data_IF_031479410195
#
_entry.id   IF_031479410195
#
_cell.length_a   1.000
_cell.length_b   1.000
_cell.length_c   1.000
_cell.angle_alpha   90.00
_cell.angle_beta   90.00
_cell.angle_gamma   90.00
#
_symmetry.space_group_name_H-M   'P 1'
#
loop_
_entity.id
_entity.type
_entity.pdbx_description
1 polymer ?
#
# COMPACT_ATOMS: atom_id res chain seq x y z
N UNK A 1 -0.82 -19.29 12.55
CA UNK A 1 -1.43 -18.36 12.49
C UNK A 1 -1.05 -17.61 11.13
N UNK A 2 -2.66 -17.26 10.94
CA UNK A 2 -2.64 -16.97 9.20
C UNK A 2 -2.59 -15.07 9.38
N UNK A 3 -2.15 -15.01 8.10
CA UNK A 3 -2.44 -13.32 7.62
C UNK A 3 -3.00 -13.18 6.72
N UNK A 4 -3.25 -11.33 6.56
CA UNK A 4 -3.83 -11.50 5.99
C UNK A 4 -3.43 -11.26 4.17
N UNK A 5 -4.07 -11.97 3.15
CA UNK A 5 -3.41 -12.04 1.97
C UNK A 5 -3.91 -10.55 1.06
N UNK A 6 -3.03 -9.92 0.55
CA UNK A 6 -3.17 -9.15 -0.91
C UNK A 6 -3.53 -9.35 -2.00
N UNK A 7 -4.53 -9.09 -2.38
CA UNK A 7 -5.13 -8.85 -4.09
C UNK A 7 -3.73 -8.42 -4.53
N UNK A 8 -3.53 -8.68 -6.36
CA UNK A 8 -2.67 -7.89 -7.01
C UNK A 8 -2.27 -6.52 -6.88
N UNK A 9 -3.29 -5.73 -6.99
CA UNK A 9 -3.91 -4.73 -7.22
C UNK A 9 -3.65 -3.87 -5.67
N UNK A 10 -3.78 -4.60 -4.68
CA UNK A 10 -3.41 -4.02 -3.23
C UNK A 10 -1.39 -3.88 -3.32
N UNK A 11 -0.89 -5.48 -3.60
CA UNK A 11 0.14 -5.45 -3.50
C UNK A 11 0.63 -4.21 -4.36
N UNK A 12 0.88 -3.77 -5.49
CA UNK A 12 0.86 -2.98 -6.59
C UNK A 12 0.78 -1.46 -5.27
N UNK A 13 0.33 -1.25 -5.17
CA UNK A 13 -0.24 -0.08 -3.85
C UNK A 13 1.16 -0.40 -2.91
N UNK A 14 0.91 -1.19 -2.32
CA UNK A 14 1.93 -1.38 -1.39
C UNK A 14 3.42 -1.23 -1.70
N UNK A 15 3.64 -1.72 -2.65
CA UNK A 15 4.97 -1.55 -3.84
C UNK A 15 5.64 -0.33 -3.96
N UNK A 16 4.45 0.78 -3.87
CA UNK A 16 4.63 1.90 -4.52
C UNK A 16 5.12 2.61 -2.88
N UNK A 17 4.56 2.26 -2.24
CA UNK A 17 4.64 2.72 -0.27
C UNK A 17 6.54 2.44 -0.06
N UNK A 18 6.57 1.06 0.11
CA UNK A 18 7.77 0.50 0.26
C UNK A 18 8.72 0.58 -0.74
N UNK A 19 8.67 1.28 -2.14
CA UNK A 19 10.09 1.94 -2.50
C UNK A 19 10.54 3.09 -2.43
N UNK A 20 9.12 3.78 -2.11
CA UNK A 20 9.45 5.17 -1.76
C UNK A 20 10.08 5.76 -0.64
N UNK A 21 10.09 4.77 0.11
CA UNK A 21 10.62 4.57 1.46
C UNK A 21 10.60 5.90 2.18
N UNK A 22 8.96 6.61 1.71
CA UNK A 22 8.26 7.48 3.01
C UNK A 22 6.94 7.32 2.75
N UNK A 23 6.39 8.36 3.49
CA UNK A 23 4.97 8.46 3.66
C UNK A 23 4.36 8.73 2.33
N UNK A 24 2.98 8.39 1.61
CA UNK A 24 2.64 9.13 0.58
C UNK A 24 1.59 9.51 0.65
N UNK A 25 0.89 10.49 0.08
CA UNK A 25 -0.42 11.02 -0.12
C UNK A 25 -0.95 10.14 -1.27
N UNK A 26 -2.10 10.46 -1.60
CA UNK A 26 -3.32 9.32 -2.71
C UNK A 26 -2.41 10.12 -3.70
N UNK A 27 -2.42 11.13 -3.82
CA UNK A 27 -1.97 11.84 -5.14
C UNK A 27 -0.48 11.10 -5.12
N UNK A 28 0.13 11.15 -4.28
CA UNK A 28 1.62 10.83 -4.74
C UNK A 28 1.40 9.45 -5.31
N UNK A 29 0.72 8.57 -4.46
CA UNK A 29 0.52 7.23 -4.77
C UNK A 29 0.00 7.09 -6.04
N UNK A 30 -0.85 7.91 -6.73
CA UNK A 30 -1.65 8.15 -7.73
C UNK A 30 -0.22 7.87 -8.56
N UNK A 31 0.62 8.80 -8.58
CA UNK A 31 1.68 8.91 -9.74
C UNK A 31 2.58 8.42 -9.87
N UNK A 32 3.16 7.52 -8.79
CA UNK A 32 4.06 6.65 -8.89
C UNK A 32 3.16 4.78 -9.36
N UNK A 33 1.85 4.68 -9.13
CA UNK A 33 1.31 3.80 -9.49
C UNK A 33 1.53 4.04 -11.50
N UNK A 34 1.15 5.22 -11.63
CA UNK A 34 0.98 5.30 -13.25
C UNK A 34 2.74 5.51 -13.94
N UNK A 35 3.47 6.18 -13.41
CA UNK A 35 4.63 6.12 -13.71
C UNK A 35 5.56 4.74 -13.56
N UNK A 36 5.42 4.07 -12.57
CA UNK A 36 6.49 2.49 -12.85
C UNK A 36 5.84 1.52 -12.61
N UNK A 37 4.01 1.40 -12.79
CA UNK A 37 3.79 0.45 -13.29
C UNK A 37 2.41 0.83 -14.22
N UNK A 38 2.32 1.84 -15.10
CA UNK A 38 0.96 2.22 -15.99
C UNK A 38 -0.14 2.12 -15.66
N UNK A 39 -0.65 2.00 -14.43
CA UNK A 39 -2.19 2.33 -13.58
C UNK A 39 -2.47 3.34 -13.74
N UNK A 40 -2.98 3.28 -15.00
CA UNK A 40 -4.12 4.60 -14.71
C UNK A 40 -5.42 4.58 -14.02
N UNK A 41 -5.52 3.96 -12.90
CA UNK A 41 -6.18 3.83 -12.32
C UNK A 41 -6.93 5.17 -11.71
N UNK A 42 -8.27 5.14 -11.22
CA UNK A 42 -8.86 6.85 -11.14
C UNK A 42 -8.89 6.83 -9.29
N UNK A 43 -9.03 7.94 -9.05
CA UNK A 43 -8.34 8.50 -7.26
C UNK A 43 -9.58 7.83 -6.47
N UNK A 44 -10.57 7.49 -6.64
CA UNK A 44 -11.56 6.35 -6.14
C UNK A 44 -10.95 5.25 -6.17
N UNK A 45 -11.32 4.37 -6.85
CA UNK A 45 -10.44 3.12 -6.83
C UNK A 45 -8.99 2.77 -6.04
N UNK A 46 -8.20 3.74 -6.04
CA UNK A 46 -7.17 3.68 -5.36
C UNK A 46 -7.18 4.36 -3.79
N UNK A 47 -8.07 4.97 -3.79
CA UNK A 47 -8.03 5.33 -2.49
C UNK A 47 -9.17 4.11 -1.49
N UNK A 48 -10.07 3.35 -2.71
CA UNK A 48 -10.50 1.89 -1.74
C UNK A 48 -9.74 0.94 -1.54
N UNK A 49 -8.59 0.80 -2.24
CA UNK A 49 -7.18 0.02 -2.13
C UNK A 49 -6.72 0.62 -0.88
N UNK A 50 -6.48 1.71 -0.94
CA UNK A 50 -6.23 2.26 0.54
C UNK A 50 -6.93 2.56 1.81
N UNK A 51 -8.12 1.91 1.92
CA UNK A 51 -8.78 1.77 2.55
C UNK A 51 -8.38 0.31 3.27
N UNK A 52 -8.36 -0.26 2.68
CA UNK A 52 -8.40 -1.83 2.60
C UNK A 52 -7.30 -2.21 3.33
N UNK A 53 -6.12 -1.38 2.49
CA UNK A 53 -5.03 -2.20 3.20
C UNK A 53 -4.98 -1.38 4.53
N UNK A 54 -5.77 -0.46 5.17
CA UNK A 54 -5.30 0.11 6.62
C UNK A 54 -6.37 -1.01 6.87
N UNK A 55 -7.88 -1.49 6.62
CA UNK A 55 -8.62 -2.67 7.40
C UNK A 55 -7.78 -3.94 7.40
N UNK A 56 -6.60 -4.46 6.99
CA UNK A 56 -5.73 -5.21 6.70
C UNK A 56 -4.39 -4.86 7.95
N UNK A 57 -4.34 -3.85 8.20
CA UNK A 57 -2.99 -3.53 9.24
C UNK A 57 -1.86 -2.95 8.14
N UNK A 58 -2.01 -3.14 7.14
CA UNK A 58 -0.53 -2.92 6.25
C UNK A 58 0.02 -1.63 5.92
N UNK A 59 -1.61 -0.48 5.98
CA UNK A 59 -1.02 1.01 6.35
C UNK A 59 -1.91 1.91 7.52
N UNK A 60 -1.62 2.76 7.83
CA UNK A 60 -2.19 3.45 8.88
C UNK A 60 -2.28 5.07 8.04
N UNK A 61 -3.18 5.67 8.42
CA UNK A 61 -3.02 7.37 7.80
C UNK A 61 -3.45 8.24 8.64
N UNK A 62 -2.54 8.91 8.62
CA UNK A 62 -2.55 10.27 9.37
C UNK A 62 -2.97 11.68 8.62
N UNK A 63 -3.44 12.80 9.01
CA UNK A 63 -3.85 13.95 8.16
C UNK A 63 -2.80 14.93 8.44
N UNK A 64 -1.79 16.07 7.53
CA UNK A 64 -1.47 17.07 7.92
C UNK A 64 -2.12 18.20 7.00
N UNK A 65 -2.75 19.09 7.52
CA UNK A 65 -3.16 20.12 7.18
C UNK A 65 -4.72 19.21 6.24
N UNK A 66 -4.46 19.65 4.75
CA UNK A 66 -6.08 18.85 4.70
C UNK A 66 -5.29 17.59 3.80
N UNK A 67 -4.44 17.22 3.84
CA UNK A 67 -3.88 16.16 3.28
C UNK A 67 -3.43 15.14 4.29
N UNK A 68 -4.47 13.67 3.83
CA UNK A 68 -3.87 12.20 4.13
C UNK A 68 -2.52 11.72 3.68
N UNK A 69 -1.86 11.27 4.58
CA UNK A 69 -0.84 10.39 4.57
C UNK A 69 -0.81 9.23 5.06
N UNK A 70 -0.21 8.50 4.07
CA UNK A 70 -0.38 7.06 4.56
C UNK A 70 0.89 6.35 4.64
N UNK A 71 1.32 5.14 6.15
CA UNK A 71 2.50 5.08 6.77
C UNK A 71 2.26 3.56 6.52
N UNK A 72 3.57 2.63 6.27
CA UNK A 72 3.71 1.09 6.23
C UNK A 72 3.48 0.93 7.60
N UNK A 73 2.85 -0.12 8.12
CA UNK A 73 2.46 -0.53 9.10
C UNK A 73 3.66 -1.80 9.06
N UNK A 74 3.58 -2.61 8.06
CA UNK A 74 4.07 -3.82 7.82
C UNK A 74 5.34 -3.48 6.32
N UNK A 75 6.76 -3.79 6.98
CA UNK A 75 7.51 -3.36 5.67
C UNK A 75 7.78 -4.45 4.30
N UNK A 76 8.49 -4.21 3.57
CA UNK A 76 8.51 -5.29 2.56
C UNK A 76 9.56 -6.42 3.19
N UNK A 77 10.29 -6.44 4.13
CA UNK A 77 10.83 -7.66 4.46
C UNK A 77 10.16 -8.90 5.34
N UNK A 78 8.98 -8.11 6.29
CA UNK A 78 8.14 -8.52 7.16
C UNK A 78 7.10 -9.69 6.24
N UNK A 79 6.40 -8.89 5.14
CA UNK A 79 6.03 -9.64 4.06
C UNK A 79 6.30 -10.51 2.83
N UNK A 80 7.84 -10.26 3.21
CA UNK A 80 7.99 -10.97 2.11
C UNK A 80 8.65 -12.94 3.29
N UNK A 81 8.84 -12.29 4.72
CA UNK A 81 8.72 -13.29 5.29
C UNK A 81 7.87 -14.41 5.29
N UNK A 82 6.97 -13.57 5.87
CA UNK A 82 5.09 -13.97 5.94
C UNK A 82 4.80 -14.63 4.59
N UNK A 83 5.28 -14.78 3.96
CA UNK A 83 5.01 -15.41 2.18
C UNK A 83 5.75 -16.80 2.08
N UNK A 84 7.65 -16.79 2.84
CA UNK A 84 8.10 -17.71 2.93
C UNK A 84 7.51 -19.14 4.20
N UNK A 85 7.08 -18.87 5.11
CA UNK A 85 6.27 -19.19 6.14
C UNK A 85 5.46 -20.22 5.74
N UNK A 86 4.47 -19.34 4.74
CA UNK A 86 3.16 -19.67 4.73
C UNK A 86 3.28 -20.61 3.38
N UNK A 87 4.23 -21.02 2.88
CA UNK A 87 5.09 -22.44 2.34
C UNK A 87 5.79 -23.29 2.51
N UNK A 88 5.59 -23.27 3.82
CA UNK A 88 6.32 -24.52 4.76
C UNK A 88 4.95 -24.97 5.34
#
# INVERSE_FOLDING_TARGET
MSYVKLTDCEELVMKCVWDAGKDLSLVETMALLKDNYGKNWKRQTISTFLLHLIQKGFLTSYRVGRVFYYHQEIDLESFRRQQTEDFL
#
